data_IF_803085969766
#
_entry.id   IF_803085969766
#
_cell.length_a   1.000
_cell.length_b   1.000
_cell.length_c   1.000
_cell.angle_alpha   90.00
_cell.angle_beta   90.00
_cell.angle_gamma   90.00
#
_symmetry.space_group_name_H-M   'P 1'
#
loop_
_entity.id
_entity.type
_entity.pdbx_description
1 polymer ?
#
# COMPACT_ATOMS: atom_id res chain seq x y z
N UNK A 1 11.30 -10.40 -10.14
CA UNK A 1 10.19 -9.92 -9.83
C UNK A 1 9.74 -11.15 -8.74
N UNK A 2 9.90 -10.12 -7.41
CA UNK A 2 9.25 -10.70 -5.96
C UNK A 2 7.74 -10.34 -5.66
N UNK A 3 6.83 -10.97 -5.71
CA UNK A 3 5.53 -11.08 -4.79
C UNK A 3 5.21 -11.52 -3.60
N UNK A 4 4.48 -10.61 -2.87
CA UNK A 4 4.91 -11.13 -1.27
C UNK A 4 2.75 -10.78 -0.91
N UNK A 5 2.00 -11.47 -0.23
CA UNK A 5 0.91 -10.50 0.94
C UNK A 5 1.43 -10.10 1.57
N UNK A 6 1.02 -8.71 1.57
CA UNK A 6 1.02 -7.49 2.78
C UNK A 6 0.00 -7.19 3.66
N UNK A 7 0.02 -6.16 4.06
CA UNK A 7 -1.52 -5.49 4.93
C UNK A 7 -1.08 -4.33 4.86
N UNK A 8 -2.37 -3.70 4.41
CA UNK A 8 -2.53 -2.08 4.29
C UNK A 8 -3.60 -1.81 4.67
N UNK A 9 -3.05 -0.71 5.48
CA UNK A 9 -3.83 0.03 6.31
C UNK A 9 -4.51 1.69 5.84
N UNK A 10 -6.05 1.50 5.55
CA UNK A 10 -6.31 2.43 5.42
C UNK A 10 -7.19 3.52 6.29
N UNK A 11 -6.22 5.02 6.72
CA UNK A 11 -6.97 5.54 7.43
C UNK A 11 -7.67 6.81 6.68
N UNK A 12 -8.82 7.54 7.48
CA UNK A 12 -9.44 8.49 7.16
C UNK A 12 -8.73 9.84 7.97
N UNK A 13 -8.21 10.78 7.44
CA UNK A 13 -7.98 11.93 8.12
C UNK A 13 -8.69 12.95 7.91
N UNK A 14 -8.43 14.01 8.99
CA UNK A 14 -8.49 15.60 8.21
C UNK A 14 -8.06 16.00 7.30
N UNK A 15 -8.36 16.70 6.63
CA UNK A 15 -7.56 17.54 5.18
C UNK A 15 -6.77 18.64 5.76
N UNK A 16 -6.09 18.41 6.50
CA UNK A 16 -4.90 19.32 7.02
C UNK A 16 -3.52 19.34 7.19
N UNK A 17 -2.81 20.49 7.38
CA UNK A 17 -1.73 20.84 7.39
C UNK A 17 -0.84 19.94 9.04
N UNK A 18 -0.17 18.85 8.60
CA UNK A 18 0.21 18.13 9.58
C UNK A 18 0.08 16.34 9.74
N UNK A 19 -1.36 16.31 8.74
CA UNK A 19 -1.96 15.16 9.42
C UNK A 19 -0.96 13.79 8.71
N UNK A 20 -0.68 13.78 7.69
CA UNK A 20 0.45 12.59 7.29
C UNK A 20 1.84 12.50 8.02
N UNK A 21 2.24 13.59 8.73
CA UNK A 21 3.51 13.92 9.54
C UNK A 21 3.17 13.07 10.53
N UNK A 22 1.54 13.80 11.45
CA UNK A 22 1.17 12.52 12.84
C UNK A 22 1.57 10.99 12.50
N UNK A 23 0.79 10.87 11.46
CA UNK A 23 0.78 9.25 11.21
C UNK A 23 1.53 8.88 10.78
N UNK A 24 2.79 8.99 10.58
CA UNK A 24 4.22 8.06 10.26
C UNK A 24 4.71 8.64 11.38
N UNK A 25 4.35 9.81 12.23
CA UNK A 25 5.64 9.86 13.08
C UNK A 25 5.20 9.09 14.19
N UNK A 26 3.47 8.77 14.52
CA UNK A 26 3.24 8.01 15.17
C UNK A 26 3.85 6.30 14.89
N UNK A 27 3.72 5.92 13.50
CA UNK A 27 4.79 4.59 12.68
C UNK A 27 5.97 4.46 13.28
N UNK A 28 6.92 5.40 13.68
CA UNK A 28 8.13 5.79 13.95
C UNK A 28 8.27 5.30 15.21
N UNK A 29 7.59 5.96 16.14
CA UNK A 29 7.71 5.79 17.56
C UNK A 29 7.32 4.41 17.96
N UNK A 30 6.72 3.49 17.33
CA UNK A 30 6.16 2.46 17.48
C UNK A 30 7.22 1.29 17.19
N UNK A 31 8.42 1.65 16.38
CA UNK A 31 9.11 1.27 15.60
C UNK A 31 8.86 0.41 14.86
N UNK A 32 7.62 0.68 14.06
CA UNK A 32 7.45 -0.17 12.58
C UNK A 32 7.96 1.01 11.04
N UNK A 33 8.55 0.14 10.51
CA UNK A 33 9.26 0.80 9.13
C UNK A 33 7.73 0.66 8.10
N UNK A 34 7.23 1.77 7.89
CA UNK A 34 6.77 2.13 6.16
C UNK A 34 6.80 1.89 5.60
N UNK A 35 6.69 0.45 4.37
CA UNK A 35 7.75 0.08 3.29
C UNK A 35 7.21 0.92 2.16
N UNK A 36 5.39 1.09 2.10
CA UNK A 36 4.87 1.77 1.06
C UNK A 36 3.87 3.05 1.90
N UNK A 37 3.49 4.18 1.11
CA UNK A 37 2.55 4.78 1.79
C UNK A 37 2.32 5.59 0.28
N UNK A 38 0.45 5.94 0.48
CA UNK A 38 0.03 7.05 -0.15
C UNK A 38 -1.13 7.81 0.73
N UNK A 39 -1.11 8.84 -0.12
CA UNK A 39 -1.95 9.94 0.63
C UNK A 39 -2.42 11.36 -0.27
N UNK A 40 -3.55 11.36 -0.05
CA UNK A 40 -4.79 12.26 -1.17
C UNK A 40 -5.58 12.42 -0.33
N UNK A 41 -5.44 13.87 -0.59
CA UNK A 41 -7.26 14.88 -0.12
C UNK A 41 -8.12 14.13 -1.01
N UNK A 42 -9.53 14.50 -1.00
CA UNK A 42 -10.35 15.11 -1.94
C UNK A 42 -11.38 16.07 -1.77
N UNK A 43 -10.16 16.96 -2.27
CA UNK A 43 -11.13 18.37 -2.49
C UNK A 43 -11.88 18.75 -1.60
N UNK A 44 -12.19 18.23 -0.04
CA UNK A 44 -13.00 18.52 0.88
C UNK A 44 -12.40 18.50 2.26
N UNK A 45 -12.89 18.07 3.20
CA UNK A 45 -12.31 18.04 4.75
C UNK A 45 -11.72 17.28 5.39
N UNK A 46 -11.71 15.44 4.53
CA UNK A 46 -11.18 14.39 4.51
C UNK A 46 -10.72 14.15 3.37
N UNK A 47 -9.15 13.90 4.23
CA UNK A 47 -8.32 12.96 3.10
C UNK A 47 -8.05 11.42 3.51
N UNK A 48 -7.04 10.55 2.71
CA UNK A 48 -6.87 9.40 2.98
C UNK A 48 -5.68 8.78 3.20
N UNK A 49 -4.73 8.14 4.02
CA UNK A 49 -3.82 7.95 4.29
C UNK A 49 -3.82 6.36 3.96
N UNK A 50 -2.70 5.37 3.10
CA UNK A 50 -3.02 4.30 3.01
C UNK A 50 -0.94 3.90 3.41
N UNK A 51 -1.01 2.94 4.14
CA UNK A 51 0.37 2.64 4.79
C UNK A 51 0.58 0.81 4.59
N UNK A 52 1.56 0.72 4.17
CA UNK A 52 2.00 -0.38 4.30
C UNK A 52 2.98 -0.87 5.08
N UNK A 53 2.57 -1.33 6.13
CA UNK A 53 3.79 -1.54 7.22
C UNK A 53 4.80 -2.82 7.51
N UNK A 54 5.61 -3.09 7.69
CA UNK A 54 6.68 -4.01 7.99
C UNK A 54 6.31 -5.02 8.84
N UNK A 55 5.77 -4.35 10.12
CA UNK A 55 4.87 -4.85 11.32
C UNK A 55 3.46 -4.60 11.66
N UNK A 56 2.50 -5.34 10.84
CA UNK A 56 1.06 -5.18 10.96
C UNK A 56 0.41 -4.51 12.26
N UNK A 57 0.98 -5.77 13.18
CA UNK A 57 0.46 -5.85 14.75
C UNK A 57 0.60 -4.19 15.24
N UNK A 58 1.95 -4.29 15.13
CA UNK A 58 2.81 -3.41 15.71
C UNK A 58 2.37 -1.92 15.35
N UNK A 59 1.27 -1.68 14.20
CA UNK A 59 0.98 -0.53 13.98
C UNK A 59 -0.75 -0.18 14.47
N UNK A 60 -1.15 -1.77 14.40
CA UNK A 60 -2.33 -1.92 14.75
C UNK A 60 -2.77 -1.71 16.63
N UNK A 61 -1.29 -1.60 17.13
CA UNK A 61 -1.79 -1.54 18.25
C UNK A 61 -1.33 0.33 18.82
N UNK A 62 -0.47 0.43 18.00
CA UNK A 62 -0.75 1.93 18.64
C UNK A 62 -1.47 2.63 17.77
N UNK A 63 -1.92 2.67 16.66
CA UNK A 63 -3.00 3.30 15.95
C UNK A 63 -4.39 3.26 16.47
N UNK A 64 -4.45 1.91 18.01
CA UNK A 64 -5.46 2.04 18.99
C UNK A 64 -5.33 2.87 19.71
N UNK A 65 -4.04 2.79 20.18
CA UNK A 65 -3.97 3.55 21.67
C UNK A 65 -3.93 5.15 21.57
N UNK A 66 -3.49 5.59 19.90
CA UNK A 66 -3.86 6.85 19.43
C UNK A 66 -5.45 7.03 19.41
N UNK A 67 -6.12 6.23 19.19
CA UNK A 67 -8.01 6.37 19.17
C UNK A 67 -8.14 6.63 17.50
N UNK A 68 -7.29 6.20 17.09
CA UNK A 68 -7.28 6.73 15.87
C UNK A 68 -7.88 5.19 14.72
N UNK A 69 -9.13 5.39 14.23
CA UNK A 69 -9.90 4.65 13.22
C UNK A 69 -8.92 4.32 12.05
N UNK A 70 -9.12 3.13 11.60
CA UNK A 70 -8.72 2.14 10.45
C UNK A 70 -8.99 0.93 9.83
N UNK A 71 -8.84 0.21 8.96
CA UNK A 71 -9.50 -0.70 8.06
C UNK A 71 -8.11 -1.12 7.80
N UNK A 72 -7.57 -2.28 7.79
CA UNK A 72 -6.92 -3.23 7.14
C UNK A 72 -7.78 -4.26 6.05
N UNK A 73 -6.28 -4.40 5.02
CA UNK A 73 -6.83 -5.62 4.23
C UNK A 73 -5.41 -6.04 3.42
N UNK A 74 -5.77 -7.07 2.80
CA UNK A 74 -4.89 -7.84 2.48
C UNK A 74 -4.11 -7.42 1.13
N UNK A 75 -3.15 -6.86 0.91
CA UNK A 75 -2.70 -6.15 -0.83
C UNK A 75 -1.31 -7.80 -1.24
N UNK A 76 -0.92 -7.04 -2.32
CA UNK A 76 0.35 -7.67 -3.39
C UNK A 76 1.14 -6.59 -3.48
N UNK A 77 2.23 -7.34 -2.83
CA UNK A 77 3.34 -5.95 -2.89
C UNK A 77 4.17 -6.42 -3.74
N UNK A 78 4.75 -6.31 -4.46
CA UNK A 78 5.75 -6.31 -5.52
C UNK A 78 6.97 -5.71 -5.72
N UNK A 79 7.95 -6.16 -5.79
CA UNK A 79 9.46 -6.15 -6.00
C UNK A 79 10.12 -5.94 -6.99
N UNK A 80 10.53 -4.83 -7.62
CA UNK A 80 11.17 -5.48 -9.21
C UNK A 80 11.84 -4.38 -10.20
N UNK A 81 12.51 -5.04 -11.22
CA UNK A 81 13.51 -3.90 -11.80
C UNK A 81 12.51 -2.78 -12.76
N UNK A 82 12.90 -1.62 -12.57
CA UNK A 82 12.38 -0.64 -13.07
C UNK A 82 12.49 -0.43 -14.54
N UNK A 83 11.50 -0.20 -15.87
CA UNK A 83 11.54 -0.57 -16.85
C UNK A 83 10.59 -0.08 -17.77
N UNK A 84 10.70 0.41 -18.97
CA UNK A 84 9.41 0.64 -19.72
C UNK A 84 8.86 -1.08 -19.72
N UNK A 85 7.35 -0.70 -19.84
CA UNK A 85 6.10 -1.67 -19.58
C UNK A 85 6.09 -2.70 -18.39
N UNK A 86 6.84 -2.54 -17.19
CA UNK A 86 6.78 -2.60 -16.00
C UNK A 86 5.33 -3.01 -15.45
N UNK A 87 4.89 -1.90 -15.23
CA UNK A 87 3.44 -1.56 -14.65
C UNK A 87 2.38 -2.65 -15.62
N UNK A 88 2.47 -2.15 -17.11
CA UNK A 88 1.42 -2.72 -17.87
C UNK A 88 2.01 -4.01 -18.05
N UNK A 89 2.99 -5.15 -17.76
CA UNK A 89 3.16 -6.24 -17.51
C UNK A 89 2.38 -6.59 -16.11
N UNK A 90 2.52 -6.18 -15.04
CA UNK A 90 1.95 -6.69 -13.97
C UNK A 90 0.35 -6.42 -13.83
N UNK A 91 -0.53 -5.50 -14.25
CA UNK A 91 -1.69 -5.17 -14.56
C UNK A 91 -2.34 -6.40 -15.83
N UNK A 92 -1.01 -6.21 -17.07
CA UNK A 92 -1.82 -7.36 -17.32
C UNK A 92 -2.27 -8.83 -17.37
N UNK A 93 -0.80 -9.10 -16.51
CA UNK A 93 -1.44 -10.41 -15.87
C UNK A 93 -2.66 -11.04 -15.19
N UNK A 94 -2.80 -9.71 -14.48
CA UNK A 94 -4.46 -9.27 -13.43
C UNK A 94 -5.40 -9.58 -14.08
N UNK A 95 -5.73 -8.52 -15.22
CA UNK A 95 -6.66 -8.55 -16.20
C UNK A 95 -6.97 -9.94 -16.71
N UNK A 96 -6.32 -11.04 -17.49
CA UNK A 96 -5.77 -11.73 -18.16
C UNK A 96 -6.33 -13.12 -17.09
N UNK A 97 -6.42 -13.00 -15.83
CA UNK A 97 -6.65 -13.80 -14.79
C UNK A 97 -8.30 -13.46 -14.47
N UNK A 98 -8.63 -12.32 -14.69
CA UNK A 98 -9.56 -11.68 -14.72
C UNK A 98 -9.93 -11.31 -13.14
N UNK A 99 -8.51 -11.02 -12.57
CA UNK A 99 -8.35 -10.37 -11.12
C UNK A 99 -8.54 -8.61 -11.66
N UNK A 100 -9.73 -7.86 -10.88
CA UNK A 100 -10.02 -6.88 -10.30
C UNK A 100 -9.10 -5.79 -9.74
N UNK A 101 -8.31 -4.87 -9.99
CA UNK A 101 -7.69 -3.88 -8.98
C UNK A 101 -8.75 -2.94 -8.50
N UNK A 102 -8.44 -3.00 -7.35
CA UNK A 102 -9.63 -1.78 -6.94
C UNK A 102 -8.97 -0.49 -6.63
N UNK A 103 -7.19 -0.42 -6.38
CA UNK A 103 -6.07 0.71 -6.18
C UNK A 103 -5.05 0.50 -6.17
N UNK A 104 -4.14 1.09 -7.11
CA UNK A 104 -2.52 0.23 -6.89
C UNK A 104 -1.56 1.73 -6.69
N UNK A 105 -0.65 1.64 -6.33
CA UNK A 105 0.68 2.93 -6.33
C UNK A 105 1.58 1.79 -6.58
N UNK A 106 2.76 2.59 -7.08
CA UNK A 106 4.55 2.86 -7.22
C UNK A 106 5.41 3.57 -7.49
N UNK A 107 6.33 3.38 -6.94
CA UNK A 107 7.19 4.15 -7.39
C UNK A 107 8.87 3.93 -7.44
N UNK A 108 9.27 4.49 -8.75
CA UNK A 108 10.77 4.35 -8.98
C UNK A 108 11.75 5.15 -9.01
N UNK A 109 12.55 5.85 -9.33
CA UNK A 109 13.62 6.75 -9.45
C UNK A 109 14.20 6.42 -10.83
N UNK A 110 13.25 5.58 -11.89
CA UNK A 110 13.80 5.47 -13.10
C UNK A 110 14.90 4.45 -13.18
N UNK A 111 15.57 4.26 -12.26
CA UNK A 111 16.58 2.42 -12.51
C UNK A 111 16.61 1.93 -10.98
N UNK A 112 16.89 0.73 -11.01
CA UNK A 112 16.72 0.03 -9.67
C UNK A 112 15.68 -1.07 -9.43
N UNK A 113 15.13 -1.13 -8.25
CA UNK A 113 13.75 -1.86 -8.15
C UNK A 113 12.95 -0.74 -7.83
N UNK A 114 11.84 -1.68 -8.04
CA UNK A 114 10.39 -0.68 -7.81
C UNK A 114 9.61 -1.18 -6.96
N UNK A 115 9.02 -0.48 -6.09
CA UNK A 115 8.04 -1.45 -4.97
C UNK A 115 6.47 -1.07 -5.67
N UNK A 116 5.46 -1.74 -5.98
CA UNK A 116 4.49 -1.65 -6.18
C UNK A 116 2.98 -2.49 -5.40
N UNK A 117 2.27 -1.78 -5.00
CA UNK A 117 1.16 -1.85 -4.16
C UNK A 117 -0.35 -2.53 -5.03
N UNK A 118 -0.35 -3.35 -5.03
CA UNK A 118 -2.21 -3.90 -5.31
C UNK A 118 -2.74 -4.15 -4.44
N UNK A 119 -4.17 -3.81 -4.26
CA UNK A 119 -5.25 -3.58 -3.76
C UNK A 119 -6.12 -4.47 -4.62
N UNK A 120 -6.52 -5.84 -4.83
CA UNK A 120 -7.05 -6.60 -5.54
C UNK A 120 -8.48 -7.69 -4.53
N UNK A 121 -9.11 -7.94 -5.30
CA UNK A 121 -10.12 -8.55 -4.82
C UNK A 121 -9.91 -9.80 -4.81
N UNK A 122 -8.94 -10.62 -4.96
CA UNK A 122 -8.54 -11.40 -4.65
C UNK A 122 -6.66 -11.97 -4.37
N UNK A 123 -6.48 -11.58 -3.69
CA UNK A 123 -4.83 -11.26 -3.37
C UNK A 123 -4.08 -12.79 -3.75
N UNK A 124 -4.74 -13.85 -3.43
CA UNK A 124 -4.12 -15.31 -3.58
C UNK A 124 -4.42 -15.83 -5.40
N UNK A 125 -5.60 -15.60 -5.55
CA UNK A 125 -5.62 -15.19 -6.97
C UNK A 125 -4.02 -14.45 -7.93
N UNK A 126 -4.30 -13.75 -7.13
CA UNK A 126 -3.35 -12.12 -7.57
C UNK A 126 -1.91 -12.83 -7.70
N UNK A 127 -1.34 -13.29 -6.11
CA UNK A 127 0.02 -14.01 -6.28
C UNK A 127 0.19 -15.13 -7.12
N UNK A 128 -0.95 -16.23 -7.52
CA UNK A 128 -0.63 -17.27 -8.58
C UNK A 128 -0.45 -16.68 -10.04
N UNK A 129 -1.55 -15.53 -10.01
CA UNK A 129 -1.17 -15.43 -11.88
C UNK A 129 0.01 -14.25 -12.11
N UNK A 130 0.75 -13.83 -11.05
CA UNK A 130 2.06 -13.23 -11.11
C UNK A 130 3.27 -14.34 -11.27
N UNK A 131 3.16 -15.66 -10.71
CA UNK A 131 4.02 -16.50 -11.35
C UNK A 131 3.88 -17.15 -12.68
N UNK A 132 2.88 -16.83 -13.31
CA UNK A 132 2.55 -17.41 -14.65
C UNK A 132 2.94 -16.93 -15.96
#
# INVERSE_FOLDING_TARGET
MAARKMTEFKLTVKNQVGELARVLGISSQAGVNILAFCGFGRGGEEGEIYLVPDKPDKLEAALRKEQIGFESSPVVAIKGASGIGMGAKMAGKFAKAGINILHSYASTTGSGDTTTIFRVENPDAALKALKS
#
